data_IF_912495243105
#
_entry.id   IF_912495243105
#
_cell.length_a   1.000
_cell.length_b   1.000
_cell.length_c   1.000
_cell.angle_alpha   90.00
_cell.angle_beta   90.00
_cell.angle_gamma   90.00
#
_symmetry.space_group_name_H-M   'P 1'
#
loop_
_entity.id
_entity.type
_entity.pdbx_description
1 polymer ?
#
# COMPACT_ATOMS: atom_id res chain seq x y z
N UNK A 1 6.68 -12.28 -1.85
CA UNK A 1 6.11 -10.69 -1.45
C UNK A 1 7.12 -9.68 -1.20
N UNK A 2 7.30 -8.60 -1.65
CA UNK A 2 8.22 -7.85 -1.03
C UNK A 2 8.15 -7.03 0.33
N UNK A 3 8.99 -6.53 0.32
CA UNK A 3 9.31 -6.58 1.75
C UNK A 3 10.11 -4.93 1.90
N UNK A 4 9.42 -4.16 3.00
CA UNK A 4 10.00 -3.08 3.67
C UNK A 4 10.31 -2.39 4.90
N UNK A 5 11.60 -1.72 4.99
CA UNK A 5 11.40 -1.60 6.83
C UNK A 5 11.48 -0.08 7.13
N UNK A 6 10.80 -0.15 8.34
CA UNK A 6 10.51 1.04 9.20
C UNK A 6 11.32 1.43 10.70
N UNK A 7 12.20 2.36 11.26
CA UNK A 7 12.36 2.51 12.07
C UNK A 7 11.24 2.93 13.41
N UNK A 8 10.57 2.54 13.98
CA UNK A 8 9.38 3.11 15.01
C UNK A 8 9.61 4.61 15.35
N UNK A 9 8.18 5.15 14.56
CA UNK A 9 8.22 6.46 14.90
C UNK A 9 8.77 7.41 13.52
N UNK A 10 9.00 6.27 12.82
CA UNK A 10 9.00 7.06 10.88
C UNK A 10 7.58 7.02 10.55
N UNK A 11 7.31 8.59 10.07
CA UNK A 11 6.18 8.53 9.07
C UNK A 11 6.68 8.77 7.59
N UNK A 12 6.14 8.12 6.76
CA UNK A 12 7.26 8.50 5.07
C UNK A 12 6.04 8.04 4.70
N UNK A 13 6.28 8.10 3.15
CA UNK A 13 5.29 7.58 2.25
C UNK A 13 6.42 6.37 1.89
N UNK A 14 5.02 5.61 1.67
CA UNK A 14 5.18 4.21 0.35
C UNK A 14 4.81 4.24 -1.01
N UNK A 15 5.48 3.95 -1.63
CA UNK A 15 5.00 4.39 -3.13
C UNK A 15 5.08 2.57 -3.66
N UNK A 16 4.03 2.50 -4.46
CA UNK A 16 3.90 1.31 -5.06
C UNK A 16 3.60 1.31 -6.75
N UNK A 17 4.57 1.10 -7.72
CA UNK A 17 4.11 0.28 -8.82
C UNK A 17 2.83 -0.53 -9.38
N UNK A 18 1.94 0.53 -9.79
CA UNK A 18 0.98 -0.86 -10.31
C UNK A 18 1.10 -1.09 -12.09
N UNK A 19 1.28 -1.93 -12.30
CA UNK A 19 1.76 -2.47 -13.66
C UNK A 19 0.72 -3.15 -14.57
N UNK A 20 0.54 -2.94 -15.55
CA UNK A 20 -0.51 -4.21 -16.62
C UNK A 20 -0.18 -5.27 -17.07
N UNK A 21 -0.63 -6.06 -17.32
CA UNK A 21 0.03 -7.03 -17.81
C UNK A 21 -0.17 -6.70 -19.63
N UNK A 22 0.98 -6.70 -20.08
CA UNK A 22 0.95 -6.63 -21.97
C UNK A 22 1.85 -4.85 -21.94
N UNK A 23 2.04 -4.02 -20.92
CA UNK A 23 2.03 -3.06 -20.88
C UNK A 23 1.32 -1.70 -21.68
N UNK A 24 -0.22 -2.51 -21.37
CA UNK A 24 -1.49 -1.28 -21.79
C UNK A 24 -1.53 -0.39 -21.07
N UNK A 25 -2.05 0.85 -21.59
CA UNK A 25 -2.61 1.32 -20.96
C UNK A 25 -3.49 1.94 -19.97
N UNK A 26 -3.45 1.84 -18.77
CA UNK A 26 -4.91 1.97 -17.88
C UNK A 26 -4.85 2.82 -16.96
N UNK A 27 -5.65 3.84 -16.05
CA UNK A 27 -5.87 4.53 -15.45
C UNK A 27 -6.40 4.28 -13.95
N UNK A 28 -5.88 4.00 -13.03
CA UNK A 28 -6.24 3.84 -11.84
C UNK A 28 -7.27 4.96 -11.30
N UNK A 29 -8.46 4.24 -11.48
CA UNK A 29 -10.03 5.09 -10.60
C UNK A 29 -9.72 5.59 -9.27
N UNK A 30 -9.12 4.78 -8.17
CA UNK A 30 -9.67 5.07 -6.92
C UNK A 30 -8.27 3.88 -6.30
N UNK A 31 -8.20 4.46 -5.47
CA UNK A 31 -6.95 3.70 -4.53
C UNK A 31 -7.28 4.14 -2.63
N UNK A 32 -6.90 2.70 -2.17
CA UNK A 32 -7.43 2.97 -0.24
C UNK A 32 -6.28 1.80 -0.25
N UNK A 33 -5.76 2.22 1.52
CA UNK A 33 -5.03 0.97 2.12
C UNK A 33 -5.76 0.81 3.47
N UNK A 34 -4.46 -0.33 3.79
CA UNK A 34 -5.02 -0.92 5.33
C UNK A 34 -3.64 -1.90 5.75
N UNK A 35 -3.20 -1.08 7.10
CA UNK A 35 -2.01 -1.50 7.12
C UNK A 35 -2.16 -2.28 8.51
N UNK A 36 -2.39 -4.01 8.54
CA UNK A 36 -2.61 -4.75 9.44
C UNK A 36 -1.41 -5.24 10.41
N UNK A 37 -1.51 -5.38 11.50
CA UNK A 37 -0.43 -6.17 12.54
C UNK A 37 -1.50 -7.15 12.91
N UNK A 38 -0.62 -8.61 12.46
CA UNK A 38 -1.67 -9.49 12.73
C UNK A 38 -3.20 -9.32 12.39
N UNK A 39 -4.75 -10.00 12.58
CA UNK A 39 -5.85 -9.78 12.19
C UNK A 39 -6.00 -8.57 12.65
N UNK A 40 -5.21 -7.22 13.39
CA UNK A 40 -5.65 -6.48 13.76
C UNK A 40 -5.29 -5.32 12.47
N UNK A 41 -6.49 -4.37 11.74
CA UNK A 41 -6.44 -3.10 10.96
C UNK A 41 -5.62 -2.13 12.44
N UNK A 42 -4.66 -1.52 11.89
CA UNK A 42 -4.16 -0.72 13.05
C UNK A 42 -3.54 0.91 12.10
N UNK A 43 -4.43 0.76 10.70
CA UNK A 43 -4.39 1.82 10.40
C UNK A 43 -5.20 1.68 8.79
N UNK A 44 -5.95 2.41 8.00
CA UNK A 44 -6.99 2.49 7.01
C UNK A 44 -6.75 4.00 6.28
N UNK A 45 -6.30 4.34 5.34
CA UNK A 45 -7.08 5.34 4.61
C UNK A 45 -6.89 5.58 3.38
N UNK A 46 -6.80 6.44 1.93
CA UNK A 46 -7.06 6.56 0.80
C UNK A 46 -5.68 6.69 0.27
N UNK A 47 -5.54 5.99 -0.70
CA UNK A 47 -3.65 6.22 -1.53
C UNK A 47 -3.67 7.46 -2.03
N UNK A 48 -2.70 8.37 -2.57
CA UNK A 48 -2.53 9.03 -3.62
C UNK A 48 -2.24 8.40 -5.00
N UNK A 49 -3.26 9.30 -5.91
CA UNK A 49 -2.91 8.33 -7.44
C UNK A 49 -2.13 8.95 -7.96
N UNK A 50 -0.80 8.29 -8.41
CA UNK A 50 -0.02 9.49 -9.50
C UNK A 50 0.43 8.81 -10.73
N UNK A 51 -0.70 9.14 -11.41
CA UNK A 51 0.07 7.70 -12.75
C UNK A 51 -0.58 6.13 -12.82
N UNK A 52 0.48 5.80 -12.84
CA UNK A 52 0.16 4.24 -12.08
C UNK A 52 1.27 4.02 -10.94
N UNK A 53 1.23 5.01 -9.94
CA UNK A 53 1.82 4.71 -8.19
C UNK A 53 0.43 5.15 -7.72
N UNK A 54 0.59 4.19 -6.52
CA UNK A 54 -0.18 4.36 -5.41
C UNK A 54 1.10 5.02 -4.22
N UNK A 55 0.12 6.07 -3.59
CA UNK A 55 1.16 7.06 -2.61
C UNK A 55 0.54 6.81 -1.55
N UNK A 56 1.20 5.92 -0.24
CA UNK A 56 0.72 5.40 0.90
C UNK A 56 1.38 6.04 2.01
N UNK A 57 0.83 7.18 2.59
CA UNK A 57 1.76 7.67 3.71
C UNK A 57 1.24 7.17 5.03
N UNK A 58 2.23 6.58 5.94
CA UNK A 58 1.82 5.55 7.05
C UNK A 58 3.01 5.96 8.00
N UNK A 59 2.76 5.75 9.11
CA UNK A 59 3.43 5.79 10.73
C UNK A 59 3.07 4.71 11.58
N UNK A 60 3.44 3.88 11.62
CA UNK A 60 3.23 2.59 12.22
C UNK A 60 3.62 2.78 13.66
N UNK A 61 3.00 2.44 14.51
CA UNK A 61 2.63 2.85 16.06
C UNK A 61 3.45 2.22 16.51
N UNK A 62 3.71 0.87 16.42
CA UNK A 62 4.37 -0.51 17.17
C UNK A 62 5.13 -1.27 15.94
N UNK A 63 6.17 -1.74 16.68
CA UNK A 63 7.18 -2.68 16.31
C UNK A 63 6.71 -4.07 15.62
N UNK A 64 7.40 -4.69 14.82
CA UNK A 64 6.91 -6.24 14.29
C UNK A 64 6.33 -6.38 13.31
N UNK A 65 6.19 -7.02 12.37
CA UNK A 65 5.74 -7.47 11.12
C UNK A 65 3.92 -7.07 10.85
N UNK A 66 3.98 -5.90 9.63
CA UNK A 66 2.97 -5.68 9.22
C UNK A 66 2.57 -6.00 7.91
N UNK A 67 1.11 -5.94 7.74
CA UNK A 67 0.83 -6.16 6.18
C UNK A 67 0.61 -4.82 5.45
N UNK A 68 0.95 -4.29 4.35
CA UNK A 68 0.14 -2.79 3.96
C UNK A 68 -0.60 -3.71 2.61
N UNK A 69 -1.82 -3.12 2.68
CA UNK A 69 -2.43 -4.11 1.25
C UNK A 69 -3.10 -2.32 0.74
N UNK A 70 -2.87 -2.55 -0.12
CA UNK A 70 -3.61 -1.27 -0.99
C UNK A 70 -5.22 -1.85 -2.17
N UNK A 71 -5.85 -1.34 -1.90
CA UNK A 71 -6.94 -2.02 -3.20
C UNK A 71 -7.34 -1.09 -3.96
N UNK A 72 -6.83 -1.31 -5.23
CA UNK A 72 -7.45 -0.05 -6.02
C UNK A 72 -8.14 -0.80 -7.34
N UNK A 73 -8.68 -0.27 -8.01
CA UNK A 73 -9.71 -0.06 -9.22
C UNK A 73 -9.04 0.42 -10.48
N UNK A 74 -9.28 -0.37 -11.54
CA UNK A 74 -9.07 -0.12 -12.92
C UNK A 74 -10.12 -0.76 -13.52
N UNK A 75 -10.79 0.03 -14.42
CA UNK A 75 -11.89 -0.21 -15.29
C UNK A 75 -12.83 -0.63 -14.03
N UNK A 76 -13.47 -1.48 -14.21
CA UNK A 76 -14.21 -2.44 -13.77
C UNK A 76 -13.81 -3.71 -12.54
N UNK A 77 -12.41 -3.53 -12.83
CA UNK A 77 -11.79 -4.20 -11.98
C UNK A 77 -11.17 -4.10 -10.12
N UNK A 78 -11.54 -4.83 -9.53
CA UNK A 78 -10.69 -4.51 -8.03
C UNK A 78 -9.40 -5.09 -8.07
N UNK A 79 -8.70 -4.57 -7.84
CA UNK A 79 -6.94 -5.28 -7.55
C UNK A 79 -6.58 -4.89 -6.56
N UNK A 80 -5.47 -6.08 -6.04
CA UNK A 80 -4.75 -5.71 -4.68
C UNK A 80 -3.76 -6.14 -5.08
N UNK A 81 -2.68 -5.07 -4.14
CA UNK A 81 -1.32 -5.33 -3.89
C UNK A 81 -1.11 -5.40 -2.08
N UNK A 82 0.22 -6.29 -1.96
CA UNK A 82 0.89 -6.51 -0.21
C UNK A 82 1.96 -6.17 -0.10
N UNK A 83 2.20 -5.67 0.65
CA UNK A 83 3.49 -5.63 0.79
C UNK A 83 3.76 -5.68 2.82
N UNK A 84 4.99 -6.68 2.74
CA UNK A 84 5.45 -6.70 4.13
C UNK A 84 6.09 -5.45 4.65
N UNK A 85 5.74 -4.77 5.51
CA UNK A 85 6.34 -3.56 6.49
C UNK A 85 7.23 -3.92 7.95
N UNK A 86 8.25 -3.93 7.68
CA UNK A 86 8.98 -4.57 9.01
C UNK A 86 9.09 -3.67 9.82
N UNK A 87 8.68 -3.28 11.32
CA UNK A 87 9.28 -2.06 11.93
C UNK A 87 10.14 -2.59 13.16
N UNK A 88 11.33 -1.87 12.65
CA UNK A 88 11.91 -2.03 14.16
C UNK A 88 12.29 -0.92 15.27
#
# INVERSE_FOLDING_TARGET
>A
MNKIRFILGEDKHVKLLVRSPNDEPFTILTAAYKLSRYTDIVAQGECDINNHYLDCKIAPAEKGMHILEATYTVADSTRKARIEVEVI
#
